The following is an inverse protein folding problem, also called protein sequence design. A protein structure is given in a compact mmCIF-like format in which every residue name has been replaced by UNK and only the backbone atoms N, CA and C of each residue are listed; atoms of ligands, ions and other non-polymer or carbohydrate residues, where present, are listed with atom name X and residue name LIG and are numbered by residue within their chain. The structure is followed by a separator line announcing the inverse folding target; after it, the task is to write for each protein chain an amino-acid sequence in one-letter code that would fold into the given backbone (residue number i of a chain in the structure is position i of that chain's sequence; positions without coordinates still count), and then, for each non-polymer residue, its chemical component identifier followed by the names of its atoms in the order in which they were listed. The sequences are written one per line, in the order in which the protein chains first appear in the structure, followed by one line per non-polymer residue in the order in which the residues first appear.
data_IF_652994946143
#
_entry.id   IF_652994946143
#
_cell.length_a   1.000
_cell.length_b   1.000
_cell.length_c   1.000
_cell.angle_alpha   90.00
_cell.angle_beta   90.00
_cell.angle_gamma   90.00
#
_symmetry.space_group_name_H-M   'P 1'
#
loop_
_entity.id
_entity.type
_entity.pdbx_description
1 polymer ?
#
# COMPACT_ATOMS: atom_id res chain seq x y z
N UNK A 1 -24.90 -11.90 -24.85
CA UNK A 1 -23.19 -12.07 -24.29
C UNK A 1 -21.84 -11.50 -24.27
N UNK A 2 -21.66 -11.73 -26.01
CA UNK A 2 -19.79 -10.94 -25.65
C UNK A 2 -19.69 -9.44 -25.51
N UNK A 3 -21.33 -8.71 -26.19
CA UNK A 3 -20.26 -7.58 -25.65
C UNK A 3 -20.61 -6.87 -24.49
N UNK A 4 -20.90 -7.62 -23.46
CA UNK A 4 -21.29 -7.14 -22.01
C UNK A 4 -19.84 -8.08 -21.54
N UNK A 5 -18.90 -8.92 -21.98
CA UNK A 5 -17.83 -9.21 -21.59
C UNK A 5 -16.45 -8.01 -22.40
N UNK A 6 -16.37 -7.45 -23.04
CA UNK A 6 -15.91 -6.84 -23.74
C UNK A 6 -15.86 -5.63 -22.71
N UNK A 7 -16.97 -5.29 -22.23
CA UNK A 7 -16.97 -3.97 -21.60
C UNK A 7 -16.45 -3.95 -20.31
N UNK A 8 -16.94 -5.27 -19.95
CA UNK A 8 -15.77 -5.57 -18.82
C UNK A 8 -14.72 -5.49 -18.37
N UNK A 9 -14.08 -5.74 -19.16
CA UNK A 9 -12.45 -5.81 -19.99
C UNK A 9 -11.73 -4.21 -19.66
N UNK A 10 -12.54 -3.66 -20.80
CA UNK A 10 -12.28 -2.23 -20.51
C UNK A 10 -11.81 -1.49 -19.13
N UNK A 11 -12.68 -1.80 -18.02
CA UNK A 11 -13.13 -1.35 -16.89
C UNK A 11 -12.06 -1.75 -16.01
N UNK A 12 -11.15 -3.09 -16.22
CA UNK A 12 -9.65 -3.72 -15.80
C UNK A 12 -8.44 -3.05 -16.36
N UNK A 13 -9.10 -2.77 -17.58
CA UNK A 13 -7.18 -2.39 -18.04
C UNK A 13 -7.70 -0.37 -17.76
N UNK A 14 -8.50 0.51 -17.75
CA UNK A 14 -8.68 1.29 -17.19
C UNK A 14 -8.27 1.84 -16.27
N UNK A 15 -8.66 0.95 -15.44
CA UNK A 15 -8.33 0.76 -13.21
C UNK A 15 -7.10 1.17 -13.65
N UNK A 16 -5.99 -0.04 -14.47
CA UNK A 16 -4.95 -0.50 -14.05
C UNK A 16 -3.81 0.55 -14.59
N UNK A 17 -3.99 1.22 -15.31
CA UNK A 17 -3.75 2.55 -16.89
C UNK A 17 -3.52 3.68 -15.47
N UNK A 18 -4.89 3.85 -14.91
CA UNK A 18 -4.74 5.22 -13.80
C UNK A 18 -4.06 5.19 -12.77
N UNK A 19 -4.36 4.02 -12.31
CA UNK A 19 -3.58 3.67 -10.79
C UNK A 19 -1.91 3.73 -11.70
N UNK A 20 -1.56 2.72 -12.17
CA UNK A 20 0.35 3.47 -12.91
C UNK A 20 0.35 4.46 -12.66
N UNK A 21 -0.33 5.62 -14.03
CA UNK A 21 -0.19 6.92 -13.82
C UNK A 21 0.03 7.75 -12.56
N UNK A 22 -1.55 7.38 -11.42
CA UNK A 22 -0.99 7.97 -10.75
C UNK A 22 -0.26 7.79 -9.24
N UNK A 23 0.27 6.37 -9.66
CA UNK A 23 1.93 6.67 -9.22
C UNK A 23 3.45 6.87 -9.59
N UNK A 24 2.71 7.47 -10.91
CA UNK A 24 3.94 7.70 -11.96
C UNK A 24 4.43 9.09 -11.31
N UNK A 25 2.77 9.98 -11.23
CA UNK A 25 2.35 11.54 -10.76
C UNK A 25 3.13 11.25 -9.18
N UNK A 26 2.80 10.68 -8.13
CA UNK A 26 3.02 10.44 -6.74
C UNK A 26 4.72 10.70 -6.84
N UNK A 27 5.62 9.86 -7.76
CA UNK A 27 7.03 9.60 -8.07
C UNK A 27 7.46 10.59 -8.49
N UNK A 28 6.84 11.79 -9.20
CA UNK A 28 6.94 12.68 -9.65
C UNK A 28 6.74 13.93 -8.81
N UNK A 29 6.22 14.07 -7.93
CA UNK A 29 6.02 14.43 -6.31
C UNK A 29 4.74 15.87 -6.77
N UNK A 30 4.00 15.30 -8.09
CA UNK A 30 2.56 15.98 -8.22
C UNK A 30 1.48 15.29 -7.37
N UNK A 31 1.42 15.45 -6.40
CA UNK A 31 0.31 15.03 -5.43
C UNK A 31 -1.05 15.43 -5.60
N UNK A 32 -1.49 16.54 -6.68
CA UNK A 32 -2.75 16.81 -7.25
C UNK A 32 -3.04 15.86 -8.08
N UNK A 33 -2.34 15.78 -9.06
CA UNK A 33 -2.81 15.08 -10.06
C UNK A 33 -2.74 13.44 -9.49
N UNK A 34 -1.58 12.98 -8.63
CA UNK A 34 -1.65 11.57 -8.50
C UNK A 34 -2.99 11.36 -7.59
N UNK A 35 -3.84 11.88 -6.53
CA UNK A 35 -5.02 12.02 -6.12
C UNK A 35 -6.17 11.95 -7.28
N UNK A 36 -6.21 12.98 -8.29
CA UNK A 36 -6.81 12.95 -9.35
C UNK A 36 -7.21 11.61 -9.81
N UNK A 37 -5.94 10.81 -10.35
CA UNK A 37 -6.08 9.80 -11.17
C UNK A 37 -6.16 8.73 -10.35
N UNK A 38 -5.76 8.89 -8.85
CA UNK A 38 -6.21 7.49 -7.89
C UNK A 38 -7.60 7.37 -7.90
N UNK A 39 -8.13 8.57 -7.62
CA UNK A 39 -9.74 9.08 -7.44
C UNK A 39 -10.43 8.51 -8.67
N UNK A 40 -10.50 8.19 -9.83
CA UNK A 40 -10.85 8.20 -11.34
C UNK A 40 -10.75 6.73 -11.33
N UNK A 41 -9.66 6.26 -10.83
CA UNK A 41 -8.73 4.87 -11.02
C UNK A 41 -10.23 4.13 -9.91
N UNK A 42 -10.67 4.32 -9.10
CA UNK A 42 -11.58 3.77 -7.71
C UNK A 42 -12.79 3.97 -8.58
N UNK A 43 -13.05 5.17 -9.49
CA UNK A 43 -14.05 4.75 -10.01
C UNK A 43 -14.14 4.04 -11.16
N UNK A 44 -13.62 3.62 -11.69
CA UNK A 44 -13.22 2.60 -12.82
C UNK A 44 -13.20 0.96 -12.03
N UNK A 45 -12.44 1.02 -11.18
CA UNK A 45 -12.58 -0.34 -10.21
C UNK A 45 -13.94 -0.62 -9.65
N UNK A 46 -15.02 0.63 -9.24
CA UNK A 46 -16.25 0.48 -8.96
C UNK A 46 -17.56 0.03 -10.00
N UNK A 47 -17.19 0.28 -11.24
CA UNK A 47 -18.06 0.09 -12.27
C UNK A 47 -18.43 -1.98 -13.14
N UNK A 48 -17.60 -2.60 -12.05
CA UNK A 48 -18.03 -4.16 -11.96
C UNK A 48 -17.15 -5.12 -10.60
N UNK A 49 -17.54 -6.47 -10.95
CA UNK A 49 -17.19 -6.93 -9.65
C UNK A 49 -15.50 -6.86 -9.97
N UNK A 50 -14.83 -7.20 -8.76
CA UNK A 50 -13.32 -7.00 -8.43
C UNK A 50 -12.76 -8.34 -9.20
N UNK A 51 -12.32 -8.42 -9.95
CA UNK A 51 -11.38 -9.48 -10.95
C UNK A 51 -9.59 -9.71 -10.86
N UNK A 52 -9.12 -10.74 -10.66
CA UNK A 52 -8.05 -10.68 -11.25
C UNK A 52 -7.10 -10.09 -11.23
N UNK A 53 -7.67 -9.51 -12.47
CA UNK A 53 -6.71 -8.77 -13.71
C UNK A 53 -6.64 -7.03 -12.83
N UNK A 54 -7.67 -6.84 -11.54
CA UNK A 54 -7.50 -6.03 -11.18
C UNK A 54 -6.40 -5.42 -9.99
N UNK A 55 -5.16 -6.66 -9.93
CA UNK A 55 -4.65 -6.64 -8.94
C UNK A 55 -3.42 -5.49 -8.56
N UNK A 56 -3.04 -5.01 -9.60
CA UNK A 56 -2.13 -4.00 -9.77
C UNK A 56 -2.73 -2.76 -9.70
N UNK A 57 -3.80 -2.23 -9.74
CA UNK A 57 -5.23 -1.03 -9.92
C UNK A 57 -5.31 -1.71 -7.93
N UNK A 58 -5.80 -2.11 -7.33
CA UNK A 58 -5.47 -2.61 -6.08
C UNK A 58 -4.80 -2.13 -5.42
N UNK A 59 -3.61 -3.05 -5.67
CA UNK A 59 -2.18 -2.75 -5.34
C UNK A 59 -1.61 -0.95 -4.85
N UNK A 60 -1.43 -0.51 -6.24
CA UNK A 60 -0.65 0.63 -6.83
C UNK A 60 -2.07 1.95 -6.04
N UNK A 61 -3.32 1.90 -6.02
CA UNK A 61 -4.03 2.54 -5.45
C UNK A 61 -3.66 2.39 -3.90
N UNK A 62 -3.30 1.89 -3.25
CA UNK A 62 -3.45 1.18 -1.86
C UNK A 62 -2.11 1.94 -1.71
N UNK A 63 -1.08 2.43 -2.61
CA UNK A 63 0.38 2.61 -2.65
C UNK A 63 0.34 4.13 -2.47
N UNK A 64 -0.49 4.42 -3.68
CA UNK A 64 -0.61 6.12 -3.88
C UNK A 64 -1.84 6.50 -2.85
N UNK A 65 -2.78 6.44 -2.33
CA UNK A 65 -3.71 7.40 -1.39
C UNK A 65 -3.68 6.72 0.31
N UNK A 66 -2.64 5.58 0.84
CA UNK A 66 -1.95 5.72 1.93
C UNK A 66 -1.45 6.80 2.31
N UNK A 67 0.12 6.76 1.57
CA UNK A 67 1.08 8.26 2.28
C UNK A 67 0.11 9.27 1.87
N UNK A 68 -0.69 9.36 0.74
CA UNK A 68 -0.81 10.97 0.62
C UNK A 68 -2.03 11.11 1.67
N UNK A 69 -2.70 9.45 2.50
CA UNK A 69 -3.36 10.40 3.57
C UNK A 69 -2.80 10.40 4.68
N UNK A 70 -2.01 9.64 5.02
CA UNK A 70 -0.71 9.80 6.30
C UNK A 70 -0.12 11.85 6.21
N UNK A 71 0.26 11.90 5.31
CA UNK A 71 0.30 13.20 5.39
C UNK A 71 -0.63 14.38 5.27
N UNK A 72 -1.58 14.05 5.10
CA UNK A 72 -2.71 15.04 4.76
C UNK A 72 -3.31 14.90 7.03
N UNK A 73 -3.04 13.74 7.57
CA UNK A 73 -3.33 13.78 8.89
C UNK A 73 -2.33 14.48 9.34
N UNK A 74 -1.04 14.57 9.21
CA UNK A 74 0.45 14.76 9.63
C UNK A 74 0.25 16.16 9.82
N UNK A 75 -0.23 16.91 8.60
CA UNK A 75 -0.15 18.13 8.41
C UNK A 75 -1.55 18.84 8.56
N UNK A 76 -2.84 18.07 9.29
CA UNK A 76 -3.93 19.06 9.63
C UNK A 76 -4.59 19.40 8.06
N UNK A 77 -4.29 18.96 7.30
CA UNK A 77 -4.93 19.68 6.16
C UNK A 77 -6.63 18.97 5.16
N UNK A 78 -6.69 20.33 5.17
CA UNK A 78 -8.34 20.53 4.68
C UNK A 78 -8.89 19.03 3.98
N UNK A 79 -8.36 18.69 2.98
CA UNK A 79 -8.48 17.55 2.57
C UNK A 79 -8.58 16.07 2.90
N UNK A 80 -7.96 15.87 4.46
CA UNK A 80 -7.36 14.57 4.92
C UNK A 80 -9.16 13.98 4.95
N UNK A 81 -10.09 14.41 5.29
CA UNK A 81 -11.41 13.88 5.45
C UNK A 81 -11.92 12.92 3.54
N UNK A 82 -11.39 13.69 2.82
CA UNK A 82 -11.34 12.96 0.97
C UNK A 82 -10.71 12.14 0.56
N UNK A 83 -9.38 11.80 1.15
CA UNK A 83 -8.43 11.65 1.13
C UNK A 83 -7.97 9.93 2.22
N UNK A 84 -8.65 9.83 3.30
CA UNK A 84 -9.35 9.17 4.69
C UNK A 84 -10.31 8.19 3.71
N UNK A 85 -11.66 8.47 2.74
CA UNK A 85 -12.57 8.29 2.24
C UNK A 85 -11.79 7.50 1.16
N UNK A 86 -10.94 8.13 0.39
CA UNK A 86 -10.21 7.38 -0.75
C UNK A 86 -9.28 5.89 -0.80
N UNK A 87 -8.97 6.55 0.37
CA UNK A 87 -7.85 5.31 0.75
C UNK A 87 -8.32 4.45 1.25
N UNK A 88 -9.47 4.57 2.19
CA UNK A 88 -10.12 2.89 2.97
C UNK A 88 -11.52 2.63 1.06
N UNK A 89 -11.55 2.91 0.45
CA UNK A 89 -12.13 2.68 -0.70
C UNK A 89 -10.68 1.52 -1.44
N UNK A 90 -9.91 1.94 -1.67
CA UNK A 90 -8.90 1.33 -2.13
C UNK A 90 -8.63 0.04 -1.68
N UNK A 91 -8.41 0.38 -0.17
CA UNK A 91 -8.58 -0.72 0.98
C UNK A 91 -9.41 -1.79 1.00
N UNK A 92 -10.79 -1.38 0.47
CA UNK A 92 -11.84 -2.24 0.47
C UNK A 92 -11.81 -3.13 -0.49
N UNK A 93 -11.05 -2.60 -2.24
CA UNK A 93 -10.77 -3.05 -2.88
C UNK A 93 -10.22 -4.04 -3.16
N UNK A 94 -9.13 -3.90 -2.28
CA UNK A 94 -8.07 -4.86 -2.00
C UNK A 94 -8.47 -6.09 -1.28
N UNK A 95 -9.03 -5.66 -0.25
CA UNK A 95 -9.97 -6.83 0.39
C UNK A 95 -10.83 -8.09 -0.26
N UNK A 96 -11.69 -7.08 -1.10
CA UNK A 96 -12.80 -7.88 -1.99
C UNK A 96 -11.56 -8.64 -2.96
N UNK A 97 -10.30 -8.29 -3.53
CA UNK A 97 -9.53 -9.63 -4.25
C UNK A 97 -8.76 -10.33 -2.96
N UNK A 98 -8.54 -10.32 -1.96
CA UNK A 98 -8.07 -10.73 -0.88
C UNK A 98 -8.97 -11.88 -0.83
N UNK A 99 -10.28 -11.96 -0.66
CA UNK A 99 -11.63 -12.94 -0.45
C UNK A 99 -11.01 -13.77 -1.64
N UNK A 100 -10.93 -13.37 -2.79
CA UNK A 100 -11.42 -14.51 -4.29
C UNK A 100 -10.44 -14.74 -4.79
N UNK A 101 -9.17 -14.07 -4.43
CA UNK A 101 -8.27 -14.82 -5.04
C UNK A 101 -6.89 -14.70 -3.59
N UNK A 102 -5.93 -15.98 -3.39
CA UNK A 102 -4.88 -16.04 -2.41
C UNK A 102 -3.92 -14.78 -2.68
N UNK A 103 -3.55 -15.01 -3.99
CA UNK A 103 -1.89 -13.42 -4.36
C UNK A 103 -2.77 -12.08 -3.48
N UNK A 104 -4.17 -12.01 -3.38
CA UNK A 104 -4.49 -11.00 -2.92
C UNK A 104 -4.46 -10.59 -1.48
N UNK A 105 -4.13 -11.52 -0.97
CA UNK A 105 -4.46 -11.62 0.77
C UNK A 105 -3.01 -10.81 1.26
N UNK A 106 -2.10 -11.14 0.85
CA UNK A 106 -0.55 -9.87 1.27
C UNK A 106 -1.27 -8.60 1.17
N UNK A 107 -1.35 -7.95 0.06
CA UNK A 107 -1.62 -6.68 -0.48
C UNK A 107 -3.00 -5.95 0.58
N UNK A 108 -4.06 -7.06 0.40
CA UNK A 108 -4.76 -7.21 1.45
C UNK A 108 -4.49 -6.14 3.02
N UNK A 109 -3.77 -7.44 3.73
CA UNK A 109 -3.26 -7.32 4.86
C UNK A 109 -2.30 -6.27 4.69
N UNK A 110 -1.75 -6.01 4.09
CA UNK A 110 -0.46 -5.17 4.29
C UNK A 110 -1.34 -3.53 4.44
N UNK A 111 -2.93 -3.30 3.31
CA UNK A 111 -3.25 -2.21 3.17
C UNK A 111 -3.75 -1.87 4.42
N UNK A 112 -4.52 -2.91 4.99
CA UNK A 112 -5.56 -2.89 6.31
C UNK A 112 -4.34 -2.61 7.88
N UNK A 113 -2.86 -3.32 7.62
CA UNK A 113 -2.32 -2.98 8.45
C UNK A 113 -1.78 -1.54 8.58
N UNK A 114 -1.70 -1.03 7.29
CA UNK A 114 -0.86 0.14 7.19
C UNK A 114 -1.80 1.32 7.34
N UNK A 115 -2.89 0.60 7.65
CA UNK A 115 -4.67 1.80 8.44
C UNK A 115 -4.75 1.85 9.48
N UNK A 116 -4.21 0.46 10.07
CA UNK A 116 -3.98 0.87 11.02
C UNK A 116 -3.21 1.17 12.27
N UNK A 117 -2.09 1.42 11.72
CA UNK A 117 -0.28 2.28 11.86
C UNK A 117 -1.33 3.59 11.62
N UNK A 118 -1.62 4.21 10.81
CA UNK A 118 -2.11 4.90 10.38
C UNK A 118 -2.89 5.72 11.72
N UNK A 119 -3.78 4.97 12.27
CA UNK A 119 -5.00 5.44 13.34
C UNK A 119 -3.88 5.64 14.13
N UNK A 120 -2.61 4.51 14.49
CA UNK A 120 -1.87 4.77 15.85
C UNK A 120 -2.64 3.42 16.34
N UNK A 121 -3.42 2.41 16.31
CA UNK A 121 -3.49 1.07 16.61
C UNK A 121 -2.15 0.17 16.25
N UNK A 122 -1.25 0.03 17.26
CA UNK A 122 -0.23 -0.36 16.56
C UNK A 122 0.01 -2.15 16.66
N UNK A 123 -0.80 -2.76 17.88
CA UNK A 123 -1.10 -3.89 18.15
C UNK A 123 -1.83 -4.62 16.84
N UNK A 124 -2.87 -4.14 16.54
CA UNK A 124 -3.86 -4.01 15.07
C UNK A 124 -2.90 -4.49 14.01
N UNK A 125 -1.88 -3.03 13.80
CA UNK A 125 -1.07 -2.65 12.65
C UNK A 125 0.14 -4.01 12.66
N UNK A 126 0.87 -4.16 13.40
CA UNK A 126 1.71 -4.99 13.52
C UNK A 126 1.25 -6.84 13.27
N UNK A 127 0.23 -7.10 13.89
CA UNK A 127 -0.67 -8.72 13.83
C UNK A 127 -0.64 -8.58 12.09
N UNK A 128 -1.57 -7.47 11.62
CA UNK A 128 -1.75 -7.93 10.11
C UNK A 128 -0.57 -7.73 9.14
N UNK A 129 0.46 -6.89 9.79
CA UNK A 129 1.46 -6.50 8.34
C UNK A 129 2.39 -8.03 8.87
N UNK A 130 2.67 -8.31 9.77
CA UNK A 130 2.98 -9.46 10.12
C UNK A 130 2.27 -11.01 9.61
N UNK A 131 0.89 -11.36 9.73
CA UNK A 131 0.47 -12.29 8.44
C UNK A 131 0.46 -11.98 7.32
N UNK A 132 0.54 -10.88 6.81
CA UNK A 132 1.33 -10.11 5.17
C UNK A 132 2.32 -10.37 4.91
N UNK A 133 3.74 -10.70 5.82
CA UNK A 133 4.56 -11.60 5.43
C UNK A 133 5.07 -12.46 5.08
N UNK A 134 3.98 -13.49 6.35
CA UNK A 134 4.17 -15.03 6.16
C UNK A 134 2.67 -15.37 5.28
N UNK A 135 2.11 -14.63 4.71
CA UNK A 135 1.35 -15.26 3.63
C UNK A 135 2.16 -14.93 2.03
N UNK A 136 2.87 -13.57 1.86
CA UNK A 136 3.73 -13.50 1.15
C UNK A 136 4.88 -14.50 0.64
N UNK A 137 5.11 -15.19 1.75
CA UNK A 137 6.44 -16.31 1.88
C UNK A 137 5.91 -17.44 1.31
N UNK A 138 4.88 -17.63 1.70
CA UNK A 138 4.16 -18.73 1.56
C UNK A 138 3.48 -18.99 0.03
N UNK A 139 3.34 -17.73 -0.21
CA UNK A 139 2.81 -17.82 -1.89
C UNK A 139 4.15 -17.68 -2.85
N UNK A 140 4.85 -17.53 -2.43
CA UNK A 140 6.32 -16.85 -2.95
C UNK A 140 5.98 -15.84 -3.78
N UNK A 141 5.70 -14.70 -2.92
CA UNK A 141 5.90 -13.43 -3.92
C UNK A 141 6.83 -12.66 -3.17
N UNK A 142 7.93 -12.83 -4.16
CA UNK A 142 8.99 -11.72 -3.63
C UNK A 142 9.10 -10.36 -3.57
N UNK A 143 8.16 -9.84 -4.07
CA UNK A 143 7.76 -8.17 -4.16
C UNK A 143 6.87 -8.11 -2.94
N UNK A 144 6.17 -8.90 -2.52
CA UNK A 144 4.86 -8.33 -2.07
C UNK A 144 5.25 -8.76 -0.76
N UNK A 145 6.97 -9.57 -0.56
CA UNK A 145 7.09 -9.95 0.53
C UNK A 145 7.93 -8.66 1.11
N UNK A 146 9.16 -7.87 0.50
CA UNK A 146 9.87 -7.20 0.48
C UNK A 146 8.91 -5.60 0.68
N UNK A 147 7.87 -5.32 0.09
CA UNK A 147 6.76 -4.51 0.65
C UNK A 147 6.08 -4.30 2.01
N UNK A 148 5.92 -5.35 2.61
CA UNK A 148 5.52 -6.18 3.46
C UNK A 148 6.30 -6.09 4.74
N UNK A 149 7.68 -6.27 4.43
CA UNK A 149 8.77 -6.13 5.40
C UNK A 149 9.00 -4.91 5.36
N UNK A 150 9.04 -4.27 4.23
CA UNK A 150 9.01 -2.75 4.61
C UNK A 150 7.96 -1.85 5.39
N UNK A 151 6.37 -2.32 5.33
CA UNK A 151 5.50 -1.39 5.82
C UNK A 151 5.74 -2.23 7.44
N UNK A 152 6.18 -3.12 7.79
CA UNK A 152 5.95 -3.53 8.89
C UNK A 152 7.54 -2.94 9.53
N UNK A 153 8.39 -2.59 9.14
CA UNK A 153 9.67 -2.23 9.63
C UNK A 153 9.52 -0.93 9.97
N UNK A 154 8.55 -0.20 9.01
CA UNK A 154 7.67 1.32 9.63
C UNK A 154 7.12 0.94 10.89
N UNK A 155 6.04 -0.03 10.84
CA UNK A 155 5.25 -0.22 12.28
C UNK A 155 6.12 -0.13 13.04
N UNK A 156 6.82 -0.61 13.51
CA UNK A 156 8.11 -0.95 14.46
C UNK A 156 9.27 0.15 14.95
N UNK A 157 8.65 1.25 15.33
CA UNK A 157 10.06 1.94 15.51
C UNK A 157 10.43 1.64 17.05
N UNK A 158 9.85 1.35 18.04
CA UNK A 158 9.89 1.13 19.43
C UNK A 158 11.08 -0.63 19.95
N UNK A 159 10.63 -0.94 18.34
CA UNK A 159 11.92 -2.38 18.65
C UNK A 159 12.88 -2.51 17.22
N UNK A 160 13.84 -1.93 17.25
CA UNK A 160 14.87 -1.27 16.50
C UNK A 160 15.69 -2.72 15.81
N UNK A 161 16.42 -3.47 16.57
CA UNK A 161 16.71 -5.10 16.15
C UNK A 161 15.79 -5.65 15.27
N UNK A 162 14.23 -5.59 15.25
CA UNK A 162 13.65 -6.14 14.20
C UNK A 162 13.06 -5.23 13.06
N UNK A 163 13.17 -4.20 13.43
CA UNK A 163 13.22 -2.87 12.38
C UNK A 163 13.82 -3.32 11.55
N UNK A 164 15.07 -3.14 11.94
CA UNK A 164 16.66 -3.45 10.83
C UNK A 164 16.33 -4.37 10.71
N UNK A 165 16.15 -5.66 10.94
CA UNK A 165 16.13 -7.41 10.15
C UNK A 165 15.21 -6.69 9.40
N UNK A 166 14.28 -6.63 9.72
CA UNK A 166 12.85 -6.39 8.07
C UNK A 166 13.63 -5.66 7.02
N UNK A 167 14.01 -4.37 7.42
CA UNK A 167 14.17 -3.19 5.86
C UNK A 167 15.74 -4.25 5.61
N UNK A 168 16.67 -4.69 6.32
CA UNK A 168 17.62 -5.35 5.26
C UNK A 168 17.03 -6.39 4.28
N UNK A 169 15.86 -7.19 4.97
CA UNK A 169 15.35 -8.29 4.42
C UNK A 169 14.75 -7.79 3.04
N UNK A 170 13.95 -6.17 3.37
CA UNK A 170 13.37 -5.85 2.23
C UNK A 170 13.76 -5.65 1.34
N UNK A 171 15.51 -4.49 1.60
CA UNK A 171 16.65 -4.48 1.09
C UNK A 171 17.20 -5.24 -0.53
N UNK A 172 17.36 -6.46 0.64
CA UNK A 172 18.10 -7.45 -0.39
C UNK A 172 16.80 -8.48 -1.22
N UNK A 173 15.85 -8.75 -0.74
CA UNK A 173 14.86 -8.99 -1.51
C UNK A 173 14.37 -8.05 -2.99
N UNK A 174 14.26 -6.72 -2.64
CA UNK A 174 14.24 -5.15 -3.79
C UNK A 174 15.60 -5.55 -4.69
N UNK A 175 16.48 -5.24 -3.90
CA UNK A 175 17.80 -5.46 -4.99
C UNK A 175 17.95 -6.97 -5.93
N UNK A 176 17.85 -8.34 -5.48
CA UNK A 176 17.67 -8.91 -6.61
C UNK A 176 16.69 -9.40 -7.66
N UNK A 177 15.61 -8.41 -6.84
CA UNK A 177 14.60 -8.09 -8.16
C UNK A 177 14.51 -7.22 -9.20
N UNK A 178 15.53 -6.05 -8.85
CA UNK A 178 16.22 -5.17 -9.70
C UNK A 178 14.99 -4.19 -9.44
N UNK A 179 14.23 -4.11 -8.53
CA UNK A 179 13.63 -3.01 -7.95
C UNK A 179 14.35 -1.78 -6.74
N UNK A 180 15.08 -0.92 -7.46
CA UNK A 180 15.47 0.24 -6.72
C UNK A 180 14.67 0.85 -5.98
N UNK A 181 13.54 1.25 -6.37
CA UNK A 181 12.66 2.14 -5.35
C UNK A 181 12.58 1.32 -3.97
N UNK A 182 12.06 0.16 -4.09
CA UNK A 182 12.30 -0.48 -2.74
C UNK A 182 13.53 -0.27 -2.05
N UNK A 183 14.33 -0.83 -2.67
CA UNK A 183 15.80 -1.01 -1.78
C UNK A 183 15.99 0.37 -1.79
N UNK A 184 15.92 1.81 -2.52
CA UNK A 184 16.38 3.10 -1.70
C UNK A 184 15.43 3.34 -0.58
N UNK A 185 14.30 2.98 -0.54
CA UNK A 185 13.56 3.41 0.53
C UNK A 185 13.76 2.66 2.15
N UNK A 186 14.21 1.14 2.12
CA UNK A 186 14.51 0.56 3.06
C UNK A 186 15.92 0.70 3.58
N UNK A 187 16.44 1.31 2.55
CA UNK A 187 18.04 2.28 3.06
C UNK A 187 17.84 3.55 3.73
N UNK A 188 16.72 3.78 3.07
CA UNK A 188 16.37 5.82 4.38
C UNK A 188 15.84 5.25 5.23
N UNK A 189 15.39 4.33 5.56
CA UNK A 189 14.66 3.92 6.69
C UNK A 189 15.70 3.20 7.53
N UNK A 190 16.52 2.64 7.06
CA UNK A 190 17.55 2.04 8.01
C UNK A 190 18.75 3.10 8.65
N UNK A 191 18.55 4.28 7.73
CA UNK A 191 19.79 5.22 7.99
C UNK A 191 18.96 6.60 8.68
N UNK A 192 17.45 6.03 9.28
CA UNK A 192 16.53 7.43 10.07
C UNK A 192 17.13 6.88 11.51
N UNK A 193 17.43 7.51 12.18
CA UNK A 193 17.96 7.58 13.39
C UNK A 193 16.16 7.14 13.89
N UNK A 194 15.95 6.37 14.74
CA UNK A 194 14.78 6.47 15.43
C UNK A 194 14.69 7.88 16.46
N UNK A 195 13.70 9.10 16.13
CA UNK A 195 13.45 9.84 16.42
C UNK A 195 13.03 9.62 18.26
N UNK A 196 13.99 10.13 19.09
CA UNK A 196 13.72 9.76 20.47
C UNK A 196 11.99 9.99 21.46
N UNK A 197 11.22 8.96 21.51
CA UNK A 197 10.03 9.72 21.42
C UNK A 197 9.69 10.38 22.28
N UNK A 198 8.95 11.36 21.63
CA UNK A 198 8.79 12.75 22.13
C UNK A 198 7.62 12.27 23.81
N UNK A 199 7.87 12.57 24.67
CA UNK A 199 7.04 12.66 26.11
C UNK A 199 5.93 13.06 26.06
N UNK A 200 4.99 12.38 25.86
CA UNK A 200 3.02 12.57 25.67
C UNK A 200 3.16 12.95 27.31
N UNK A 201 3.81 14.44 27.50
CA UNK A 201 2.92 14.65 28.83
C UNK A 201 1.36 13.93 29.22
N UNK A 202 1.14 14.36 30.60
CA UNK A 202 -0.01 13.32 30.86
C UNK A 202 -1.13 14.17 31.33
#
# INVERSE_FOLDING_TARGET
TARKDFSRDRGSAVANALAVEAMANLLLADRKEALALAEEGLVALARGPVLFQMWPACELLCAVLLPLWQDALTQHADNEPRLRSAALRACRAARSLGNICPIGQPISLRAWGTVANILGQSRRAHKRLEEAVVHAERLKMPLELAQSCLALGRALPDDPERRAHLLQRAHHVSTELGCSLFAEQATALLTETPSSPTQRKP
#
